data_IF_687643596815
#
_entry.id   IF_687643596815
#
_cell.length_a   1.000
_cell.length_b   1.000
_cell.length_c   1.000
_cell.angle_alpha   90.00
_cell.angle_beta   90.00
_cell.angle_gamma   90.00
#
_symmetry.space_group_name_H-M   'P 1'
#
loop_
_entity.id
_entity.type
_entity.pdbx_description
1 polymer ?
#
# COMPACT_ATOMS: atom_id res chain seq x y z
N UNK A 1 -19.60 38.50 26.13
CA UNK A 1 -19.14 37.09 25.99
C UNK A 1 -19.69 36.70 24.73
N UNK A 2 -18.99 36.44 23.64
CA UNK A 2 -19.34 35.92 22.20
C UNK A 2 -20.03 34.75 22.37
N UNK A 3 -21.26 34.36 21.86
CA UNK A 3 -22.13 33.68 22.17
C UNK A 3 -21.33 32.43 21.20
N UNK A 4 -21.40 30.96 21.18
CA UNK A 4 -20.76 30.31 20.48
C UNK A 4 -21.98 29.69 19.39
N UNK A 5 -21.56 29.75 17.58
CA UNK A 5 -22.35 29.26 17.47
C UNK A 5 -21.45 28.14 16.11
N UNK A 6 -22.31 27.37 16.09
CA UNK A 6 -22.01 26.72 14.61
C UNK A 6 -23.02 26.49 13.20
N UNK A 7 -22.25 26.16 12.31
CA UNK A 7 -23.37 25.92 10.99
C UNK A 7 -22.56 25.29 10.50
N UNK A 8 -23.36 24.61 9.23
CA UNK A 8 -23.17 23.37 8.33
C UNK A 8 -23.21 24.24 7.11
N UNK A 9 -22.64 24.24 5.73
CA UNK A 9 -22.96 24.93 4.32
C UNK A 9 -22.31 23.14 3.52
N UNK A 10 -22.93 23.14 2.47
CA UNK A 10 -22.57 22.56 1.08
C UNK A 10 -21.36 23.25 0.70
N UNK A 11 -20.52 22.55 -0.07
CA UNK A 11 -19.53 23.12 -0.62
C UNK A 11 -18.88 21.89 -1.82
N UNK A 12 -18.71 22.42 -3.18
CA UNK A 12 -18.59 21.46 -4.05
C UNK A 12 -16.85 21.33 -4.21
N UNK A 13 -16.30 20.73 -4.67
CA UNK A 13 -15.34 19.84 -4.43
C UNK A 13 -14.29 21.27 -5.22
N UNK A 14 -14.86 21.42 -6.51
CA UNK A 14 -14.12 22.63 -7.41
C UNK A 14 -13.99 24.11 -6.44
N UNK A 15 -14.77 24.21 -5.28
CA UNK A 15 -14.60 25.43 -4.44
C UNK A 15 -13.91 25.42 -3.51
N UNK A 16 -13.16 24.58 -2.56
CA UNK A 16 -12.46 24.13 -1.66
C UNK A 16 -11.19 25.10 -1.85
N UNK A 17 -10.48 25.37 -2.69
CA UNK A 17 -9.53 26.14 -2.51
C UNK A 17 -9.77 27.78 -2.30
N UNK A 18 -10.67 28.27 -3.57
CA UNK A 18 -11.01 29.23 -3.67
C UNK A 18 -11.95 29.98 -2.21
N UNK A 19 -13.05 28.78 -1.82
CA UNK A 19 -12.98 29.20 -0.10
C UNK A 19 -12.04 29.35 0.90
N UNK A 20 -11.01 28.37 1.27
CA UNK A 20 -9.75 28.45 1.76
C UNK A 20 -9.47 30.01 2.04
N UNK A 21 -9.07 30.30 0.22
CA UNK A 21 -8.64 31.49 0.07
C UNK A 21 -9.38 32.54 0.79
N UNK A 22 -10.84 33.01 0.32
CA UNK A 22 -11.39 33.76 1.21
C UNK A 22 -11.46 33.91 2.39
N UNK A 23 -11.57 32.78 3.72
CA UNK A 23 -11.38 32.25 4.51
C UNK A 23 -10.28 33.31 5.43
N UNK A 24 -9.00 32.49 4.14
CA UNK A 24 -7.46 33.15 4.88
C UNK A 24 -7.86 34.74 4.62
N UNK A 25 -8.00 35.62 3.83
CA UNK A 25 -8.42 36.43 3.38
C UNK A 25 -9.03 37.37 4.58
N UNK A 26 -9.96 36.70 5.11
CA UNK A 26 -11.00 37.51 5.86
C UNK A 26 -10.38 37.14 7.07
N UNK A 27 -9.36 36.51 7.41
CA UNK A 27 -8.37 36.23 9.07
C UNK A 27 -9.18 35.44 9.70
N UNK A 28 -9.65 34.15 9.12
CA UNK A 28 -9.93 32.40 9.35
C UNK A 28 -9.30 31.88 10.31
N UNK A 29 -9.48 31.30 11.07
CA UNK A 29 -8.46 30.26 11.74
C UNK A 29 -9.24 28.93 11.23
N UNK A 30 -8.03 28.34 10.14
CA UNK A 30 -8.45 26.88 9.85
C UNK A 30 -8.22 26.10 11.20
N UNK A 31 -9.46 24.91 11.07
CA UNK A 31 -9.47 24.15 12.54
C UNK A 31 -9.20 22.88 12.05
N UNK A 32 -9.69 22.32 11.34
CA UNK A 32 -9.29 20.37 10.95
C UNK A 32 -10.25 20.49 9.53
N UNK A 33 -9.79 19.41 8.69
CA UNK A 33 -10.60 18.68 7.62
C UNK A 33 -11.01 17.09 8.66
N UNK A 34 -12.13 16.91 8.31
CA UNK A 34 -12.56 15.56 8.83
C UNK A 34 -13.14 14.73 7.57
N UNK A 35 -12.72 13.69 7.52
CA UNK A 35 -13.12 13.06 6.61
C UNK A 35 -13.83 11.82 6.95
N UNK A 36 -15.32 11.61 6.49
CA UNK A 36 -16.06 10.53 7.02
C UNK A 36 -16.43 9.72 5.98
N UNK A 37 -16.08 8.58 5.81
CA UNK A 37 -16.39 7.01 4.99
C UNK A 37 -17.69 6.74 5.33
N UNK A 38 -18.54 7.29 3.62
CA UNK A 38 -19.82 6.96 3.33
C UNK A 38 -20.03 6.18 2.45
N UNK A 39 -21.59 5.70 2.11
CA UNK A 39 -22.10 4.46 0.94
C UNK A 39 -21.87 5.26 -0.44
N UNK A 40 -21.79 6.56 -0.27
CA UNK A 40 -21.59 7.66 -1.94
C UNK A 40 -20.45 7.87 -1.61
N UNK A 41 -19.07 7.39 -1.04
CA UNK A 41 -18.06 8.32 -1.08
C UNK A 41 -17.14 8.79 0.27
N UNK A 42 -16.35 9.52 0.49
CA UNK A 42 -15.84 10.04 1.46
C UNK A 42 -16.29 11.54 1.37
N UNK A 43 -17.04 12.00 2.40
CA UNK A 43 -17.40 13.13 2.77
C UNK A 43 -16.12 13.90 3.68
N UNK A 44 -15.68 15.10 3.12
CA UNK A 44 -14.51 16.03 4.03
C UNK A 44 -15.39 17.21 4.09
N UNK A 45 -15.26 17.64 5.76
CA UNK A 45 -16.22 19.12 6.72
C UNK A 45 -14.33 19.82 6.43
N UNK A 46 -14.57 20.64 6.27
CA UNK A 46 -13.40 21.96 6.18
C UNK A 46 -14.41 22.88 7.12
N UNK A 47 -13.77 23.10 8.33
CA UNK A 47 -13.59 23.50 9.92
C UNK A 47 -13.08 24.76 9.94
N UNK A 48 -13.88 26.14 10.22
CA UNK A 48 -13.06 27.17 10.22
C UNK A 48 -13.43 28.12 11.06
N UNK A 49 -12.85 28.89 11.96
CA UNK A 49 -13.51 29.61 13.31
C UNK A 49 -12.91 31.11 13.95
N UNK A 50 -13.58 32.06 13.30
CA UNK A 50 -13.74 33.15 13.75
C UNK A 50 -14.64 34.09 14.38
N UNK A 51 -14.58 34.38 15.87
CA UNK A 51 -14.97 35.53 16.46
C UNK A 51 -16.33 34.56 17.53
N UNK A 52 -16.13 33.06 17.88
CA UNK A 52 -16.81 32.25 18.29
C UNK A 52 -18.02 31.59 17.74
N UNK A 53 -17.33 31.77 16.06
CA UNK A 53 -18.43 30.86 14.83
C UNK A 53 -17.85 29.82 14.07
N UNK A 54 -17.98 28.80 14.21
CA UNK A 54 -17.84 27.85 13.88
C UNK A 54 -18.09 27.65 12.28
N UNK A 55 -17.46 27.62 11.46
CA UNK A 55 -18.71 27.39 9.75
C UNK A 55 -17.67 26.17 9.78
N UNK A 56 -18.75 25.17 9.38
CA UNK A 56 -18.56 23.89 8.78
C UNK A 56 -19.26 24.01 7.18
N UNK A 57 -18.05 23.12 6.06
CA UNK A 57 -18.23 23.23 4.68
C UNK A 57 -18.15 21.97 4.63
N UNK A 58 -19.00 21.34 3.68
CA UNK A 58 -19.19 19.80 3.43
C UNK A 58 -18.89 19.55 2.05
N UNK A 59 -18.03 19.06 1.29
CA UNK A 59 -17.70 18.31 0.28
C UNK A 59 -17.86 16.95 0.62
N UNK A 60 -19.30 16.50 -0.37
CA UNK A 60 -19.67 14.91 0.11
C UNK A 60 -19.48 14.43 -1.21
N UNK A 61 -19.30 12.63 -1.03
CA UNK A 61 -19.61 11.77 -2.30
C UNK A 61 -17.61 11.88 -2.48
N UNK A 62 -16.53 12.53 -2.56
CA UNK A 62 -15.36 12.43 -3.07
C UNK A 62 -15.22 10.96 -3.24
N UNK A 63 -14.87 10.70 -4.44
CA UNK A 63 -14.32 9.53 -5.05
C UNK A 63 -12.88 9.36 -5.61
N UNK A 64 -12.36 8.01 -5.45
CA UNK A 64 -10.90 7.98 -5.59
C UNK A 64 -10.61 8.34 -7.30
N UNK A 65 -11.38 8.94 -8.16
CA UNK A 65 -10.72 9.20 -9.25
C UNK A 65 -10.92 11.22 -8.92
N UNK A 66 -11.67 11.49 -8.06
CA UNK A 66 -11.45 13.15 -7.66
C UNK A 66 -10.22 13.18 -7.23
N UNK A 67 -9.67 14.29 -7.62
CA UNK A 67 -8.51 15.74 -6.76
C UNK A 67 -8.87 16.43 -5.69
N UNK A 68 -8.79 16.59 -4.80
CA UNK A 68 -9.13 17.58 -3.97
C UNK A 68 -7.88 18.97 -3.87
N UNK A 69 -8.03 19.87 -3.75
CA UNK A 69 -6.57 20.61 -3.87
C UNK A 69 -6.63 20.63 -2.53
N UNK A 70 -4.99 20.55 -2.31
CA UNK A 70 -4.56 21.45 -1.13
C UNK A 70 -4.86 22.57 -0.42
N UNK A 71 -4.80 22.83 0.49
CA UNK A 71 -5.24 24.43 1.18
C UNK A 71 -3.71 24.79 2.21
N UNK A 72 -2.99 24.01 1.68
CA UNK A 72 -1.19 24.08 2.35
C UNK A 72 -0.54 25.44 2.44
N UNK A 73 -0.90 26.04 0.94
CA UNK A 73 -0.29 27.58 0.78
C UNK A 73 -1.19 28.20 1.53
N UNK A 74 -2.26 28.05 1.58
CA UNK A 74 -2.85 28.92 2.90
C UNK A 74 -2.60 28.78 4.22
N UNK A 75 -2.97 27.46 4.45
CA UNK A 75 -3.12 26.85 6.10
C UNK A 75 -2.18 25.58 6.32
N UNK A 76 -0.79 26.00 6.00
CA UNK A 76 0.00 25.17 5.99
C UNK A 76 -0.24 23.80 7.33
N UNK A 77 -0.75 24.39 8.46
CA UNK A 77 -1.09 23.43 9.11
C UNK A 77 -1.97 22.15 8.97
N UNK A 78 -2.67 22.79 7.63
CA UNK A 78 -3.79 21.41 6.79
C UNK A 78 -2.61 20.19 6.39
N UNK A 79 -1.12 20.17 6.26
CA UNK A 79 -1.20 18.99 5.96
C UNK A 79 -0.92 18.16 6.83
N UNK A 80 -1.07 17.69 7.96
CA UNK A 80 -1.24 16.81 8.95
C UNK A 80 -2.88 16.06 8.62
N UNK A 81 -3.90 17.00 8.57
CA UNK A 81 -5.45 16.46 8.30
C UNK A 81 -5.06 16.14 6.61
N UNK A 82 -4.48 16.23 6.01
CA UNK A 82 -4.67 15.95 3.94
C UNK A 82 -3.99 14.79 3.79
N UNK A 83 -2.42 14.60 4.97
CA UNK A 83 -1.69 13.78 4.80
C UNK A 83 -2.42 12.47 5.29
N UNK A 84 -3.14 12.24 6.40
CA UNK A 84 -3.85 11.20 6.96
C UNK A 84 -5.09 11.29 6.25
N UNK A 85 -5.54 11.65 5.84
CA UNK A 85 -7.04 12.00 4.46
C UNK A 85 -6.42 10.67 3.75
N UNK A 86 -5.41 11.28 2.98
CA UNK A 86 -4.89 10.05 1.83
C UNK A 86 -4.00 8.98 2.23
N UNK A 87 -3.41 9.16 3.37
CA UNK A 87 -2.99 7.44 3.91
C UNK A 87 -4.41 6.63 4.54
N UNK A 88 -5.34 7.14 5.33
CA UNK A 88 -6.20 6.28 5.62
C UNK A 88 -7.77 6.26 5.36
N UNK A 89 -7.77 7.40 3.90
CA UNK A 89 -9.13 6.96 3.32
C UNK A 89 -8.87 7.01 1.67
N UNK A 90 -7.56 7.33 1.31
CA UNK A 90 -6.87 6.87 -0.29
C UNK A 90 -7.88 8.39 -1.04
N UNK A 91 -7.90 8.71 -0.57
CA UNK A 91 -8.52 10.58 -1.53
C UNK A 91 -6.73 11.17 -2.17
N UNK A 92 -7.24 11.23 -3.05
CA UNK A 92 -6.00 12.15 -3.76
C UNK A 92 -6.21 13.16 -3.51
N UNK A 93 -5.50 13.94 -2.91
CA UNK A 93 -4.95 15.74 -2.89
C UNK A 93 -3.78 15.88 -3.67
N UNK A 94 -3.83 16.90 -4.56
CA UNK A 94 -2.92 17.19 -5.16
C UNK A 94 -2.13 18.86 -4.14
N UNK A 95 -0.73 19.44 -4.48
CA UNK A 95 -0.18 20.86 -4.19
C UNK A 95 0.03 20.28 -2.73
N UNK A 96 0.15 19.19 -1.93
CA UNK A 96 0.16 19.15 -0.36
C UNK A 96 1.58 19.69 -0.13
N UNK A 97 1.74 21.15 0.44
CA UNK A 97 3.24 21.69 0.68
C UNK A 97 4.34 20.87 1.62
N UNK A 98 3.86 20.00 1.97
CA UNK A 98 4.65 18.99 2.84
C UNK A 98 3.60 17.85 2.73
N UNK A 99 4.24 17.06 1.95
CA UNK A 99 3.31 16.07 1.13
C UNK A 99 4.55 14.82 1.71
N UNK A 100 4.07 13.70 2.19
CA UNK A 100 4.96 12.41 2.74
C UNK A 100 4.51 11.12 1.44
N UNK A 101 3.84 11.14 0.60
CA UNK A 101 3.84 11.02 -0.75
C UNK A 101 2.91 9.25 -0.19
N UNK A 102 1.90 9.11 0.81
CA UNK A 102 1.25 8.28 1.05
C UNK A 102 2.23 7.43 2.52
N UNK A 103 3.01 7.95 2.91
CA UNK A 103 3.89 7.39 4.09
C UNK A 103 3.59 8.24 5.54
N UNK A 104 2.46 9.10 5.73
CA UNK A 104 2.25 9.52 6.80
C UNK A 104 2.41 8.46 8.14
N UNK A 105 1.41 7.55 7.72
CA UNK A 105 0.96 6.16 8.53
C UNK A 105 2.04 5.25 8.46
N UNK A 106 2.24 4.70 9.10
CA UNK A 106 3.16 3.23 9.08
C UNK A 106 1.98 1.99 8.73
N UNK A 107 1.37 2.01 7.48
CA UNK A 107 -0.30 1.30 7.29
C UNK A 107 -0.24 0.09 7.01
N UNK A 108 -0.67 -1.24 7.74
CA UNK A 108 -0.46 -2.47 7.76
C UNK A 108 -1.35 -2.73 6.43
N UNK A 109 -2.41 -2.31 5.96
CA UNK A 109 -3.89 -2.17 4.95
C UNK A 109 -3.76 -0.82 4.11
N UNK A 110 -4.02 -0.83 3.01
CA UNK A 110 -4.37 0.10 2.31
C UNK A 110 -5.98 0.36 2.85
N UNK A 111 -6.00 1.98 2.89
CA UNK A 111 -7.47 2.77 3.00
C UNK A 111 -8.00 2.16 4.01
N UNK A 112 -7.57 2.10 5.31
CA UNK A 112 -8.35 0.78 6.40
C UNK A 112 -9.10 1.72 6.37
N UNK A 113 -9.74 3.10 6.65
CA UNK A 113 -10.90 3.46 6.87
C UNK A 113 -11.95 4.02 6.06
N UNK A 114 -11.73 3.01 5.07
CA UNK A 114 -12.91 2.78 4.24
C UNK A 114 -13.88 1.60 3.91
N UNK A 115 -14.09 0.90 5.06
CA UNK A 115 -14.80 -0.36 5.22
C UNK A 115 -15.73 0.46 5.95
N UNK A 116 -16.89 0.05 5.15
CA UNK A 116 -18.68 0.32 6.07
C UNK A 116 -19.25 -0.28 5.62
N UNK A 117 -18.85 -2.17 5.53
CA UNK A 117 -19.96 -3.26 5.69
C UNK A 117 -18.96 -4.17 5.89
N UNK A 118 -19.55 -5.60 6.53
CA UNK A 118 -19.17 -6.91 6.39
C UNK A 118 -18.33 -7.68 5.38
N UNK A 119 -19.59 -7.47 4.43
CA UNK A 119 -19.25 -8.01 2.80
C UNK A 119 -18.13 -7.07 2.21
N UNK A 120 -18.15 -6.07 2.51
CA UNK A 120 -17.27 -5.20 2.06
C UNK A 120 -15.32 -5.72 2.61
N UNK A 121 -15.59 -6.04 3.90
CA UNK A 121 -14.45 -6.65 4.24
C UNK A 121 -14.26 -7.78 4.21
N UNK A 122 -14.80 -9.16 3.91
CA UNK A 122 -14.71 -9.89 3.49
C UNK A 122 -14.56 -9.89 1.78
N UNK A 123 -14.92 -9.44 1.11
CA UNK A 123 -14.39 -8.97 -0.47
C UNK A 123 -13.00 -8.53 -0.63
N UNK A 124 -12.19 -7.03 0.52
CA UNK A 124 -11.33 -7.01 0.63
C UNK A 124 -10.21 -8.35 0.77
N UNK A 125 -10.81 -9.10 2.19
CA UNK A 125 -9.75 -9.62 2.65
C UNK A 125 -9.99 -11.05 1.61
N UNK A 126 -10.54 -11.49 0.67
CA UNK A 126 -10.43 -12.12 -0.13
C UNK A 126 -9.75 -12.09 -1.54
N UNK A 127 -10.08 -10.42 -2.09
CA UNK A 127 -9.03 -9.86 -2.85
C UNK A 127 -7.40 -10.10 -2.21
N UNK A 128 -7.56 -10.39 -1.23
CA UNK A 128 -5.74 -9.77 -0.17
C UNK A 128 -5.15 -11.54 -0.80
N UNK A 129 -6.41 -12.59 -0.74
CA UNK A 129 -5.97 -13.96 -0.24
C UNK A 129 -5.39 -14.25 -1.87
N UNK A 130 -6.47 -14.10 -2.38
CA UNK A 130 -6.00 -14.04 -4.24
C UNK A 130 -4.82 -13.22 -4.89
N UNK A 131 -4.18 -12.25 -3.85
CA UNK A 131 -2.98 -11.77 -4.83
C UNK A 131 -2.12 -12.32 -4.03
N UNK A 132 -1.84 -12.40 -2.51
CA UNK A 132 -0.52 -13.32 -2.15
C UNK A 132 -0.55 -14.33 -3.15
N UNK A 133 -1.70 -15.55 -3.24
CA UNK A 133 -1.74 -16.86 -3.96
C UNK A 133 -1.24 -16.21 -5.32
N UNK A 134 -1.39 -15.29 -5.91
CA UNK A 134 -0.61 -14.86 -7.14
C UNK A 134 0.69 -14.46 -7.16
N UNK A 135 1.35 -13.52 -6.33
CA UNK A 135 2.53 -13.04 -5.80
C UNK A 135 3.36 -14.75 -5.77
N UNK A 136 3.02 -14.94 -4.56
CA UNK A 136 3.58 -16.35 -4.51
C UNK A 136 4.00 -17.52 -5.52
N UNK A 137 2.90 -17.76 -6.40
CA UNK A 137 3.28 -18.49 -7.47
C UNK A 137 4.24 -17.70 -8.69
N UNK A 138 4.06 -16.17 -8.81
CA UNK A 138 5.07 -15.59 -9.70
C UNK A 138 6.37 -15.31 -8.96
N UNK A 139 6.67 -15.69 -7.66
CA UNK A 139 7.13 -15.95 -6.96
C UNK A 139 8.63 -17.08 -6.91
N UNK A 140 7.63 -18.39 -7.37
CA UNK A 140 8.13 -19.74 -7.37
C UNK A 140 8.09 -19.92 -9.28
N UNK A 141 7.48 -18.83 -10.03
CA UNK A 141 7.90 -18.90 -11.31
C UNK A 141 9.68 -17.88 -12.00
N UNK A 142 9.79 -17.07 -10.67
CA UNK A 142 10.95 -16.17 -11.06
C UNK A 142 11.97 -16.49 -10.50
N UNK A 143 11.62 -17.62 -9.48
CA UNK A 143 12.71 -18.35 -9.22
C UNK A 143 13.58 -19.42 -10.12
N UNK A 144 15.38 -18.96 -10.18
CA UNK A 144 15.81 -19.84 -11.22
C UNK A 144 15.41 -21.23 -11.10
N UNK A 145 15.35 -21.56 -12.39
CA UNK A 145 15.00 -22.96 -12.47
C UNK A 145 16.88 -23.44 -12.24
N UNK A 146 17.44 -23.60 -10.79
CA UNK A 146 18.51 -24.20 -10.38
C UNK A 146 17.20 -25.56 -10.65
N UNK A 147 17.49 -25.92 -11.44
CA UNK A 147 17.81 -28.17 -11.93
C UNK A 147 18.24 -28.22 -10.84
N UNK A 148 17.69 -29.61 -10.78
CA UNK A 148 18.86 -30.54 -9.20
C UNK A 148 20.01 -30.28 -10.06
N UNK A 149 20.88 -29.75 -9.66
CA UNK A 149 22.46 -29.88 -9.78
C UNK A 149 22.80 -31.01 -8.76
N UNK A 150 22.80 -32.30 -9.46
CA UNK A 150 23.64 -33.46 -8.50
C UNK A 150 24.54 -32.79 -7.61
N UNK A 151 24.77 -33.74 -6.82
CA UNK A 151 26.17 -33.63 -6.09
C UNK A 151 27.30 -33.53 -6.92
N UNK A 152 27.98 -31.75 -6.70
CA UNK A 152 29.47 -31.83 -7.34
C UNK A 152 30.59 -32.88 -7.25
N UNK A 153 31.28 -32.75 -8.20
CA UNK A 153 32.95 -34.00 -8.19
C UNK A 153 33.35 -33.91 -6.70
N UNK A 154 33.32 -32.67 -6.27
CA UNK A 154 33.89 -32.45 -5.25
C UNK A 154 33.48 -33.25 -4.17
N UNK A 155 31.59 -33.28 -3.96
CA UNK A 155 31.44 -33.35 -2.60
C UNK A 155 30.44 -35.48 -2.83
N UNK A 156 30.88 -36.02 -4.44
CA UNK A 156 31.18 -37.23 -4.39
C UNK A 156 32.35 -37.72 -4.34
N UNK A 157 33.72 -36.84 -4.13
CA UNK A 157 34.60 -37.56 -3.46
C UNK A 157 34.89 -37.31 -2.13
N UNK A 158 34.77 -36.24 -1.56
CA UNK A 158 34.59 -35.95 -0.16
C UNK A 158 33.23 -37.18 0.81
N UNK A 159 32.62 -37.85 -0.23
CA UNK A 159 31.79 -39.04 0.30
C UNK A 159 32.15 -40.45 0.07
N UNK A 160 32.84 -40.49 -0.52
CA UNK A 160 33.85 -41.75 -0.87
C UNK A 160 35.15 -41.69 -0.11
N UNK A 161 35.82 -40.56 0.13
CA UNK A 161 36.97 -40.61 1.26
C UNK A 161 36.71 -41.25 2.99
N UNK A 162 35.18 -40.87 3.11
CA UNK A 162 34.74 -41.27 4.30
C UNK A 162 34.29 -42.56 4.55
N UNK A 163 34.13 -44.12 3.49
CA UNK A 163 32.95 -45.07 3.07
C UNK A 163 34.88 -45.72 3.49
N UNK A 164 34.28 -47.62 3.83
CA UNK A 164 35.37 -48.34 4.00
C UNK A 164 35.45 -48.27 2.25
N UNK A 165 36.89 -48.95 2.25
CA UNK A 165 37.98 -49.00 1.30
C UNK A 165 36.82 -50.28 -0.37
N UNK A 166 36.47 -51.52 0.72
CA UNK A 166 35.44 -52.24 -0.39
C UNK A 166 34.10 -51.62 -0.59
N UNK A 167 33.40 -50.69 0.09
CA UNK A 167 32.30 -49.63 -0.17
C UNK A 167 32.69 -48.70 -1.25
N UNK A 168 34.05 -47.96 -1.04
CA UNK A 168 34.52 -46.74 -2.33
C UNK A 168 34.76 -47.39 -3.26
N UNK A 169 35.29 -48.56 -3.65
CA UNK A 169 35.89 -49.56 -4.78
C UNK A 169 34.39 -49.86 -5.52
N UNK A 170 33.30 -50.18 -4.51
CA UNK A 170 32.22 -50.26 -5.57
C UNK A 170 31.25 -49.06 -5.90
N UNK A 171 31.31 -48.26 -5.02
CA UNK A 171 30.48 -47.07 -5.60
C UNK A 171 31.25 -45.91 -6.79
N UNK A 172 33.03 -46.14 -6.51
CA UNK A 172 33.67 -46.18 -7.91
C UNK A 172 33.26 -46.50 -9.33
N UNK A 173 33.31 -48.00 -8.99
CA UNK A 173 32.81 -48.79 -10.24
C UNK A 173 31.49 -48.41 -10.57
N UNK A 174 30.81 -48.46 -9.73
CA UNK A 174 29.35 -48.35 -10.09
C UNK A 174 28.95 -46.31 -11.13
N UNK A 175 29.74 -45.79 -11.10
CA UNK A 175 29.97 -44.31 -11.60
C UNK A 175 30.62 -44.85 -12.83
N UNK A 176 31.83 -45.17 -13.14
CA UNK A 176 32.17 -45.26 -14.08
C UNK A 176 31.40 -46.35 -15.23
N UNK A 177 30.70 -47.45 -14.46
CA UNK A 177 29.17 -47.73 -15.47
C UNK A 177 28.65 -47.00 -16.08
N UNK A 178 28.18 -45.97 -14.85
CA UNK A 178 27.07 -45.18 -15.30
C UNK A 178 27.48 -44.21 -16.63
N UNK A 179 28.92 -43.27 -16.28
CA UNK A 179 29.49 -42.80 -17.28
C UNK A 179 29.86 -43.19 -18.90
N UNK A 180 30.38 -44.91 -18.83
CA UNK A 180 30.14 -45.74 -19.99
C UNK A 180 28.68 -45.45 -20.63
N UNK A 181 27.98 -45.94 -19.40
CA UNK A 181 25.92 -46.44 -20.33
C UNK A 181 25.97 -44.53 -20.68
N UNK A 182 26.26 -43.64 -20.36
CA UNK A 182 26.16 -42.18 -20.83
C UNK A 182 26.75 -41.72 -22.13
N UNK A 183 27.85 -42.80 -22.33
CA UNK A 183 28.94 -42.48 -23.76
C UNK A 183 28.30 -43.06 -24.53
N UNK A 184 27.51 -44.40 -24.58
CA UNK A 184 27.18 -45.32 -25.40
C UNK A 184 25.68 -44.67 -25.80
N UNK A 185 24.63 -44.08 -24.93
CA UNK A 185 23.65 -43.21 -25.06
C UNK A 185 23.91 -42.62 -25.81
N UNK A 186 24.85 -41.72 -26.57
CA UNK A 186 24.88 -40.46 -27.37
C UNK A 186 25.47 -40.56 -28.98
N UNK A 187 25.05 -41.82 -29.34
CA UNK A 187 25.15 -42.30 -30.76
C UNK A 187 23.70 -43.13 -31.21
N UNK A 188 22.84 -42.03 -32.00
CA UNK A 188 21.57 -42.27 -32.28
C UNK A 188 21.02 -41.04 -32.94
#
# INVERSE_FOLDING_TARGET
>A
MTTFEQTFEELPLAGVHDLAAARHAEGWRYVQILAVNTEEGIDLVYSYMKDGHLANFNVSGVKQTDVVPSITDLYLEAFVCENEIHDLFDVAISDIAIDFGGMFYQLAEKAPMTVVSPEQLAAREKAKKIAAAKAAKEAKAAAPAEGPTGPTEEEIQAKIAGLDPEKAAKVRAAMEAKARKAAEGKGE
#
